data_IF_449302680734
#
_entry.id   IF_449302680734
#
_cell.length_a   1.000
_cell.length_b   1.000
_cell.length_c   1.000
_cell.angle_alpha   90.00
_cell.angle_beta   90.00
_cell.angle_gamma   90.00
#
_symmetry.space_group_name_H-M   'P 1'
#
loop_
_entity.id
_entity.type
_entity.pdbx_description
1 polymer ?
#
# COMPACT_ATOMS: atom_id res chain seq x y z
N UNK A 1 8.27 -10.40 3.58
CA UNK A 1 7.55 -11.00 2.37
C UNK A 1 6.45 -10.56 1.53
N UNK A 2 5.71 -10.20 2.81
CA UNK A 2 4.21 -9.89 2.16
C UNK A 2 3.56 -8.43 2.21
N UNK A 3 3.95 -7.75 2.74
CA UNK A 3 4.54 -6.36 2.72
C UNK A 3 4.35 -5.42 1.09
N UNK A 4 5.82 -6.40 1.07
CA UNK A 4 6.36 -5.73 -0.63
C UNK A 4 4.90 -6.04 -1.35
N UNK A 5 4.15 -7.85 -1.71
CA UNK A 5 3.34 -8.15 -2.68
C UNK A 5 1.97 -6.86 -2.66
N UNK A 6 1.81 -6.79 -1.09
CA UNK A 6 0.43 -5.57 -1.02
C UNK A 6 0.80 -4.57 -1.90
N UNK A 7 1.57 -3.96 -1.13
CA UNK A 7 2.40 -2.28 -1.89
C UNK A 7 2.65 -2.02 -3.94
N UNK A 8 3.11 -3.75 -3.56
CA UNK A 8 3.41 -3.31 -5.47
C UNK A 8 2.14 -3.62 -6.10
N UNK A 9 0.97 -3.86 -5.28
CA UNK A 9 -0.36 -4.44 -6.03
C UNK A 9 -1.06 -3.30 -5.68
N UNK A 10 -1.12 -2.31 -4.83
CA UNK A 10 -1.83 -1.02 -4.42
C UNK A 10 -0.82 -0.01 -5.53
N UNK A 11 0.05 0.00 -5.61
CA UNK A 11 0.83 0.63 -6.79
C UNK A 11 0.51 0.50 -8.12
N UNK A 12 0.25 -1.05 -8.85
CA UNK A 12 -0.15 -1.41 -9.80
C UNK A 12 -1.89 -0.88 -9.91
N UNK A 13 -2.27 -0.23 -8.91
CA UNK A 13 -3.64 -0.30 -9.14
C UNK A 13 -4.97 -1.67 -9.15
N UNK A 14 -4.26 -2.89 -8.52
CA UNK A 14 -4.45 -3.69 -8.50
C UNK A 14 -5.15 -4.40 -7.28
N UNK A 15 -5.40 -3.60 -6.79
CA UNK A 15 -5.70 -3.72 -4.80
C UNK A 15 -6.31 -2.17 -4.25
N UNK A 16 -6.77 -1.79 -3.67
CA UNK A 16 -6.98 -0.59 -3.01
C UNK A 16 -6.30 -0.81 -1.87
N UNK A 17 -5.77 0.52 -1.22
CA UNK A 17 -4.95 0.48 -0.09
C UNK A 17 -6.12 -0.41 1.01
N UNK A 18 -7.39 0.51 0.67
CA UNK A 18 -8.29 0.42 2.06
C UNK A 18 -8.68 -1.40 2.09
N UNK A 19 -8.39 -2.01 1.26
CA UNK A 19 -8.67 -3.60 1.60
C UNK A 19 -7.58 -4.66 1.40
N UNK A 20 -5.83 -3.90 2.26
CA UNK A 20 -4.60 -4.16 2.99
C UNK A 20 -5.37 -4.84 4.13
N UNK A 21 -4.90 -5.72 4.60
CA UNK A 21 -4.84 -6.30 6.26
C UNK A 21 -4.48 -5.32 6.80
N UNK A 22 -5.58 -4.56 8.11
CA UNK A 22 -4.75 -4.04 8.75
C UNK A 22 -3.58 -4.02 9.32
N UNK A 23 -2.67 -5.38 9.86
CA UNK A 23 -1.46 -5.88 9.97
C UNK A 23 -0.56 -5.63 9.45
N UNK A 24 -1.08 -5.23 7.87
CA UNK A 24 -0.19 -4.69 6.70
C UNK A 24 0.23 -3.74 6.38
N UNK A 25 -1.23 -2.83 6.53
CA UNK A 25 -0.96 -1.30 6.40
C UNK A 25 -0.46 -0.67 6.61
N UNK A 26 0.02 -0.20 7.33
CA UNK A 26 1.51 0.17 8.43
C UNK A 26 2.57 0.02 7.45
N UNK A 27 3.22 -1.13 7.21
CA UNK A 27 4.13 -1.52 6.10
C UNK A 27 3.95 -1.48 5.01
N UNK A 28 2.66 -1.56 4.44
CA UNK A 28 2.52 -1.13 3.05
C UNK A 28 2.50 1.00 2.63
N UNK A 29 2.22 1.09 3.91
CA UNK A 29 2.24 2.68 3.52
C UNK A 29 3.42 3.29 3.83
N UNK A 30 4.63 2.48 4.93
CA UNK A 30 6.07 2.27 5.07
C UNK A 30 6.14 2.50 3.39
N UNK A 31 6.37 1.58 2.33
CA UNK A 31 7.04 1.80 1.49
C UNK A 31 6.50 2.27 0.36
N UNK A 32 4.97 3.10 0.43
CA UNK A 32 4.36 4.04 -0.56
C UNK A 32 5.47 5.29 -0.23
N UNK A 33 5.00 5.92 1.24
CA UNK A 33 5.82 7.01 1.99
C UNK A 33 7.19 7.11 1.25
N UNK A 34 8.22 5.74 1.06
CA UNK A 34 9.38 5.44 0.93
C UNK A 34 9.57 5.98 -0.44
N UNK A 35 8.66 5.24 -1.25
CA UNK A 35 8.42 5.46 -2.92
C UNK A 35 7.93 6.83 -3.30
N UNK A 36 7.21 7.88 -2.19
CA UNK A 36 6.32 8.97 -2.94
C UNK A 36 5.63 8.84 -3.60
N UNK A 37 4.80 7.74 -2.76
CA UNK A 37 3.26 7.23 -3.39
C UNK A 37 2.15 7.06 -2.31
N UNK A 38 2.87 8.03 -1.23
CA UNK A 38 1.58 8.23 -0.02
C UNK A 38 -0.05 8.40 -0.80
N UNK A 39 0.13 9.39 -1.90
CA UNK A 39 -1.27 9.57 -2.37
C UNK A 39 -2.10 8.38 -2.67
N UNK A 40 -1.58 7.42 -2.79
CA UNK A 40 -2.24 5.79 -3.32
C UNK A 40 -3.17 5.05 -2.14
N UNK A 41 -2.40 6.01 -0.89
CA UNK A 41 -3.14 5.54 0.62
C UNK A 41 -4.53 6.17 1.14
N UNK A 42 -4.48 7.41 0.20
CA UNK A 42 -5.31 8.73 0.31
C UNK A 42 -6.64 8.59 -0.34
N UNK A 43 -6.98 7.61 -0.86
CA UNK A 43 -7.71 7.19 -1.64
C UNK A 43 -8.77 7.29 -1.38
N UNK A 44 -9.96 8.20 -1.33
CA UNK A 44 -10.78 8.35 -0.89
C UNK A 44 -12.12 7.59 -1.64
#
# INVERSE_FOLDING_TARGET
MVVMFFAQRVILGKTKYAEVPSTLKAGVLEVLTDGGLEFLAEDK
#
